data_IF_624613178023
#
_entry.id   IF_624613178023
#
_cell.length_a   1.000
_cell.length_b   1.000
_cell.length_c   1.000
_cell.angle_alpha   90.00
_cell.angle_beta   90.00
_cell.angle_gamma   90.00
#
_symmetry.space_group_name_H-M   'P 1'
#
loop_
_entity.id
_entity.type
_entity.pdbx_description
1 polymer ?
#
# COMPACT_ATOMS: atom_id res chain seq x y z
N UNK A 1 -20.69 -16.72 -38.81
CA UNK A 1 -20.96 -16.01 -37.25
C UNK A 1 -20.55 -17.03 -36.43
N UNK A 2 -20.91 -18.58 -36.41
CA UNK A 2 -20.87 -19.26 -35.59
C UNK A 2 -19.54 -19.60 -35.05
N UNK A 3 -18.67 -19.33 -35.92
CA UNK A 3 -17.22 -19.61 -35.18
C UNK A 3 -16.84 -18.63 -34.07
N UNK A 4 -17.23 -17.49 -34.17
CA UNK A 4 -16.77 -17.00 -33.49
C UNK A 4 -17.65 -16.90 -32.00
N UNK A 5 -19.18 -16.61 -32.83
CA UNK A 5 -19.93 -17.10 -30.99
C UNK A 5 -19.53 -18.17 -30.60
N UNK A 6 -18.88 -19.66 -30.73
CA UNK A 6 -17.91 -20.25 -30.10
C UNK A 6 -16.87 -19.74 -29.10
N UNK A 7 -15.94 -19.24 -29.99
CA UNK A 7 -14.87 -18.70 -29.40
C UNK A 7 -14.96 -17.73 -28.55
N UNK A 8 -15.60 -16.48 -28.50
CA UNK A 8 -16.60 -15.80 -27.51
C UNK A 8 -16.83 -16.49 -26.20
N UNK A 9 -17.86 -17.40 -26.83
CA UNK A 9 -18.56 -18.68 -25.59
C UNK A 9 -17.53 -19.64 -24.54
N UNK A 10 -16.40 -19.83 -25.32
CA UNK A 10 -15.56 -20.73 -25.23
C UNK A 10 -14.11 -19.70 -24.12
N UNK A 11 -14.17 -18.34 -24.94
CA UNK A 11 -13.64 -17.28 -23.95
C UNK A 11 -14.36 -16.89 -22.17
N UNK A 12 -15.71 -16.86 -22.35
CA UNK A 12 -16.18 -16.49 -20.92
C UNK A 12 -16.34 -17.64 -20.23
N UNK A 13 -16.16 -18.86 -20.69
CA UNK A 13 -15.81 -19.96 -20.31
C UNK A 13 -14.91 -20.00 -19.14
N UNK A 14 -13.42 -19.72 -20.11
CA UNK A 14 -12.45 -20.00 -19.68
C UNK A 14 -11.91 -18.78 -18.26
N UNK A 15 -12.35 -17.61 -18.46
CA UNK A 15 -12.90 -16.71 -17.64
C UNK A 15 -13.77 -16.85 -16.29
N UNK A 16 -14.76 -18.00 -16.67
CA UNK A 16 -15.70 -18.22 -15.32
C UNK A 16 -15.15 -19.54 -14.49
N UNK A 17 -14.33 -19.66 -14.28
CA UNK A 17 -13.12 -20.31 -13.97
C UNK A 17 -12.23 -19.72 -12.34
N UNK A 18 -12.52 -20.17 -11.43
CA UNK A 18 -11.77 -19.88 -10.35
C UNK A 18 -11.70 -18.95 -9.55
N UNK A 19 -12.76 -18.19 -8.45
CA UNK A 19 -12.63 -17.62 -7.25
C UNK A 19 -11.90 -18.18 -6.24
N UNK A 20 -10.82 -18.08 -6.23
CA UNK A 20 -9.92 -18.72 -5.26
C UNK A 20 -9.30 -17.47 -4.62
N UNK A 21 -9.90 -17.49 -3.17
CA UNK A 21 -9.25 -16.37 -2.25
C UNK A 21 -7.75 -16.49 -1.88
N UNK A 22 -6.97 -15.64 -2.42
CA UNK A 22 -5.81 -15.60 -2.25
C UNK A 22 -5.45 -14.49 -1.37
N UNK A 23 -4.39 -14.33 -0.79
CA UNK A 23 -3.44 -13.69 0.38
C UNK A 23 -3.78 -12.17 0.02
N UNK A 24 -3.81 -11.18 0.97
CA UNK A 24 -4.09 -10.22 0.38
C UNK A 24 -2.66 -9.35 1.45
N UNK A 25 -2.00 -8.23 1.05
CA UNK A 25 -1.01 -7.63 1.30
C UNK A 25 -1.21 -6.36 1.95
N UNK A 26 -1.06 -5.94 3.17
CA UNK A 26 -1.59 -4.90 3.70
C UNK A 26 -2.01 -3.51 3.31
N UNK A 27 -3.27 -3.23 3.67
CA UNK A 27 -3.70 -1.88 2.63
C UNK A 27 -3.62 -0.60 3.56
N UNK A 28 -3.44 0.33 3.05
CA UNK A 28 -3.71 1.92 3.74
C UNK A 28 -4.57 2.44 3.30
N UNK A 29 -5.40 3.48 4.58
CA UNK A 29 -5.84 4.49 3.95
C UNK A 29 -5.32 5.78 3.70
N UNK A 30 -4.39 5.93 4.29
CA UNK A 30 -3.47 7.23 4.28
C UNK A 30 -2.62 6.93 3.24
N UNK A 31 -2.27 5.70 2.46
CA UNK A 31 -1.60 5.34 1.24
C UNK A 31 -0.85 6.54 0.79
N UNK A 32 -1.37 7.58 0.79
CA UNK A 32 -0.58 9.16 -0.03
C UNK A 32 0.64 9.50 1.09
N UNK A 33 0.82 9.00 2.46
CA UNK A 33 1.59 9.16 3.53
C UNK A 33 3.02 7.91 3.68
N UNK A 34 1.86 6.70 2.76
CA UNK A 34 2.92 5.26 2.42
C UNK A 34 3.87 5.27 1.15
N UNK A 35 3.71 6.12 0.54
CA UNK A 35 3.90 6.04 -0.89
C UNK A 35 4.94 5.31 -1.34
N UNK A 36 6.02 4.84 -0.59
CA UNK A 36 7.05 4.25 -0.74
C UNK A 36 6.36 2.55 -0.61
N UNK A 37 5.63 2.46 -0.26
CA UNK A 37 4.91 0.66 0.29
C UNK A 37 4.38 0.48 -1.38
N UNK A 38 3.81 1.51 -1.57
CA UNK A 38 3.30 1.45 -2.91
C UNK A 38 4.14 1.43 -4.20
N UNK A 39 5.20 2.44 -4.24
CA UNK A 39 5.99 2.54 -5.64
C UNK A 39 7.14 2.82 -4.89
N UNK A 40 8.47 2.19 -5.22
CA UNK A 40 9.77 2.54 -4.95
C UNK A 40 10.12 3.28 -5.24
N UNK A 41 9.81 4.15 -6.81
CA UNK A 41 10.22 4.76 -7.44
C UNK A 41 9.86 6.69 -6.73
N UNK A 42 9.15 6.46 -5.56
CA UNK A 42 8.31 7.68 -4.71
C UNK A 42 9.87 8.06 -4.02
N UNK A 43 10.67 7.28 -3.50
CA UNK A 43 12.00 7.49 -2.50
C UNK A 43 12.58 8.49 -2.56
N UNK A 44 12.87 9.69 -1.96
CA UNK A 44 13.65 10.87 -1.93
C UNK A 44 13.05 11.81 -2.73
N UNK A 45 11.46 11.53 -3.71
CA UNK A 45 11.16 12.64 -4.47
C UNK A 45 10.61 13.79 -3.63
N UNK A 46 10.42 13.78 -2.81
CA UNK A 46 10.06 15.18 -1.91
C UNK A 46 11.40 16.25 -1.65
N UNK A 47 12.58 15.77 -1.91
CA UNK A 47 13.60 16.71 -1.70
C UNK A 47 13.89 16.83 -0.30
N UNK A 48 13.67 16.13 1.01
CA UNK A 48 14.30 16.34 2.14
C UNK A 48 14.02 14.96 2.81
N UNK A 49 14.91 14.31 3.94
CA UNK A 49 14.52 13.55 4.45
C UNK A 49 13.10 13.28 5.28
N UNK A 50 12.45 12.18 5.74
CA UNK A 50 11.10 11.57 5.86
C UNK A 50 11.43 10.40 6.98
N UNK A 51 10.65 10.54 8.11
CA UNK A 51 10.56 9.37 8.60
C UNK A 51 8.65 9.58 8.85
N UNK A 52 7.93 8.26 8.51
CA UNK A 52 6.58 8.35 8.70
C UNK A 52 6.81 6.37 9.60
N UNK A 53 5.49 7.02 10.21
CA UNK A 53 5.47 5.79 11.37
C UNK A 53 3.91 5.61 11.27
N UNK A 54 3.19 4.51 11.11
CA UNK A 54 1.60 4.61 10.82
C UNK A 54 1.74 3.39 11.50
N UNK A 55 0.38 3.19 12.58
CA UNK A 55 -0.06 2.14 12.99
C UNK A 55 -1.87 1.79 12.79
N UNK A 56 -2.02 0.74 12.06
CA UNK A 56 -3.69 0.36 11.46
C UNK A 56 -4.08 -0.83 12.67
N UNK A 57 -5.08 -0.35 12.89
CA UNK A 57 -5.91 -2.00 13.47
C UNK A 57 -7.54 -1.37 13.12
N UNK A 58 -7.26 -2.98 12.05
CA UNK A 58 -8.47 -3.11 10.83
C UNK A 58 -10.10 -4.23 11.84
N UNK A 59 -11.32 -3.85 11.56
CA UNK A 59 -12.33 -4.67 11.94
C UNK A 59 -11.96 -4.91 13.36
N UNK A 60 -12.62 -3.60 13.78
CA UNK A 60 -12.08 -3.18 15.31
C UNK A 60 -13.19 -3.99 16.17
N UNK A 61 -13.17 -5.13 17.32
CA UNK A 61 -14.24 -5.96 17.82
C UNK A 61 -14.40 -7.29 17.16
N UNK A 62 -13.41 -7.59 15.85
CA UNK A 62 -13.19 -8.79 15.56
C UNK A 62 -11.75 -9.41 16.30
N UNK A 63 -12.03 -10.49 16.54
CA UNK A 63 -10.78 -11.22 17.43
C UNK A 63 -9.68 -11.41 16.41
N UNK A 64 -8.50 -11.34 16.55
CA UNK A 64 -7.95 -11.89 15.60
C UNK A 64 -7.64 -11.09 14.29
N UNK A 65 -8.07 -9.87 14.09
CA UNK A 65 -8.33 -9.22 13.09
C UNK A 65 -6.76 -8.19 12.55
N UNK A 66 -6.78 -8.10 11.38
CA UNK A 66 -5.58 -7.38 10.89
C UNK A 66 -4.61 -6.12 12.08
N UNK A 67 -3.97 -6.06 12.65
CA UNK A 67 -3.26 -4.97 13.30
C UNK A 67 -1.62 -4.71 12.47
N UNK A 68 -1.21 -3.15 11.77
CA UNK A 68 -0.25 -3.36 11.27
C UNK A 68 0.06 -2.26 11.63
N UNK A 69 1.88 -2.28 11.63
CA UNK A 69 2.38 -0.91 11.37
C UNK A 69 3.64 -1.17 10.55
N UNK A 70 4.04 0.46 10.35
CA UNK A 70 4.90 0.45 9.37
C UNK A 70 5.71 1.76 9.78
N UNK A 71 6.85 1.10 9.30
CA UNK A 71 8.47 2.59 9.78
C UNK A 71 8.79 2.51 8.37
N UNK A 72 8.91 3.92 7.89
CA UNK A 72 9.06 4.28 6.72
C UNK A 72 10.43 5.24 6.88
N UNK A 73 11.42 5.19 6.58
CA UNK A 73 12.42 5.91 5.93
C UNK A 73 12.47 6.09 4.63
N UNK A 74 13.05 7.67 4.46
CA UNK A 74 13.74 7.65 3.11
C UNK A 74 14.07 9.68 2.71
N UNK A 75 15.18 9.23 2.16
CA UNK A 75 15.96 10.65 1.63
C UNK A 75 16.63 10.84 0.44
N UNK A 76 16.75 11.62 0.08
CA UNK A 76 17.45 11.88 -1.31
C UNK A 76 19.17 12.03 -0.87
N UNK A 77 19.89 11.56 -1.88
CA UNK A 77 21.18 12.19 -1.49
C UNK A 77 22.03 13.14 -2.57
N UNK A 78 21.88 14.19 -1.97
CA UNK A 78 22.38 15.59 -2.65
C UNK A 78 21.74 16.13 -3.98
N UNK A 79 22.67 16.51 -4.54
CA UNK A 79 21.75 16.64 -5.89
C UNK A 79 22.14 15.63 -7.13
N UNK A 80 22.55 14.22 -6.67
CA UNK A 80 22.58 13.36 -7.50
C UNK A 80 21.45 12.62 -8.00
N UNK A 81 20.22 12.93 -8.02
CA UNK A 81 18.77 12.43 -8.32
C UNK A 81 18.77 10.89 -8.08
N UNK A 82 19.48 10.76 -6.97
CA UNK A 82 19.36 9.21 -6.13
C UNK A 82 18.45 9.52 -4.85
N UNK A 83 17.33 8.88 -4.77
CA UNK A 83 16.92 8.47 -3.60
C UNK A 83 16.90 6.71 -2.94
N UNK A 84 17.20 6.93 -1.51
CA UNK A 84 17.55 5.88 -0.43
C UNK A 84 16.41 5.65 0.15
N UNK A 85 15.64 4.71 0.52
CA UNK A 85 14.17 4.76 1.80
C UNK A 85 14.76 2.95 2.09
N UNK A 86 13.82 2.93 3.10
CA UNK A 86 13.78 1.57 4.24
C UNK A 86 12.42 1.63 4.65
N UNK A 87 11.69 0.65 4.65
CA UNK A 87 10.30 0.14 5.31
C UNK A 87 10.19 -1.03 5.61
N UNK A 88 9.68 -0.72 7.33
CA UNK A 88 10.04 -1.98 8.14
C UNK A 88 8.21 -2.38 8.12
N UNK A 89 7.75 -3.29 8.10
CA UNK A 89 6.15 -3.43 8.24
C UNK A 89 6.27 -4.80 9.00
N UNK A 90 5.02 -4.62 10.22
CA UNK A 90 5.04 -5.82 11.10
C UNK A 90 3.39 -5.92 10.33
N UNK A 91 3.01 -7.04 10.21
CA UNK A 91 1.38 -7.08 10.17
C UNK A 91 1.23 -8.32 11.07
N UNK A 92 0.08 -8.45 11.59
CA UNK A 92 -0.45 -9.70 12.28
C UNK A 92 -1.94 -9.51 12.44
N UNK A 93 -2.47 -10.81 11.50
CA UNK A 93 -3.55 -11.46 11.30
C UNK A 93 -4.00 -12.69 12.28
N UNK A 94 -4.54 -12.69 13.00
CA UNK A 94 -5.21 -13.90 13.94
C UNK A 94 -4.29 -14.68 13.91
N UNK A 95 -3.45 -15.69 13.49
CA UNK A 95 -1.95 -16.92 13.86
C UNK A 95 -1.22 -16.60 12.89
N UNK A 96 -0.93 -16.28 12.15
CA UNK A 96 -0.17 -15.30 11.24
C UNK A 96 0.17 -13.95 11.59
N UNK A 97 1.61 -13.75 11.24
CA UNK A 97 2.69 -13.04 11.60
C UNK A 97 3.10 -12.72 10.45
N UNK A 98 3.19 -10.84 9.87
CA UNK A 98 4.43 -10.97 8.49
C UNK A 98 5.11 -10.08 8.76
N UNK A 99 6.31 -10.24 8.66
CA UNK A 99 7.36 -8.68 8.82
C UNK A 99 7.99 -8.54 7.30
N UNK A 100 7.89 -7.65 7.22
CA UNK A 100 8.54 -7.17 5.89
C UNK A 100 9.77 -5.95 6.19
N UNK A 101 10.95 -6.22 5.13
CA UNK A 101 11.93 -5.49 5.75
C UNK A 101 12.85 -5.30 3.91
N UNK A 102 12.39 -3.82 3.33
CA UNK A 102 12.29 -3.84 2.17
C UNK A 102 13.64 -2.49 2.42
N UNK A 103 14.62 -2.53 1.33
CA UNK A 103 15.19 -1.56 0.69
C UNK A 103 14.55 -0.98 -0.66
N UNK A 104 14.59 0.31 -0.58
CA UNK A 104 14.57 1.38 -1.63
C UNK A 104 15.52 1.91 -2.13
N UNK A 105 15.46 2.12 -3.54
CA UNK A 105 16.35 2.89 -4.15
C UNK A 105 15.86 3.35 -5.60
N UNK A 106 15.77 4.74 -5.40
CA UNK A 106 15.46 5.67 -6.91
C UNK A 106 16.70 6.52 -7.61
N UNK A 107 16.08 6.44 -9.12
CA UNK A 107 17.15 7.24 -9.78
C UNK A 107 15.89 8.65 -10.31
N UNK A 108 15.90 9.69 -10.15
CA UNK A 108 15.49 10.42 -10.85
C UNK A 108 16.07 11.20 -11.60
N UNK A 109 15.90 11.23 -13.14
CA UNK A 109 16.16 11.61 -14.48
C UNK A 109 15.00 13.23 -14.86
N UNK A 110 15.55 13.98 -15.09
CA UNK A 110 14.87 15.28 -15.11
C UNK A 110 14.54 15.24 -16.29
N UNK A 111 13.12 15.74 -16.85
CA UNK A 111 13.03 15.72 -18.78
C UNK A 111 12.44 16.86 -18.81
N UNK A 112 12.03 17.90 -18.04
CA UNK A 112 12.09 19.41 -18.07
C UNK A 112 12.28 20.39 -17.17
N UNK A 113 11.85 21.75 -17.03
CA UNK A 113 12.27 22.50 -16.16
C UNK A 113 11.87 22.37 -15.07
N UNK A 114 10.21 21.30 -14.86
CA UNK A 114 9.36 21.03 -13.64
C UNK A 114 9.47 19.64 -13.88
N UNK A 115 9.24 18.87 -14.62
CA UNK A 115 9.01 17.42 -15.01
C UNK A 115 10.08 16.63 -14.65
N UNK A 116 9.96 15.47 -13.81
CA UNK A 116 10.74 14.43 -13.23
C UNK A 116 9.97 13.35 -13.46
N UNK A 117 11.41 12.51 -13.78
CA UNK A 117 10.47 10.74 -13.99
C UNK A 117 11.95 9.81 -13.05
N UNK A 118 11.10 9.47 -12.23
CA UNK A 118 12.02 8.62 -11.55
C UNK A 118 11.58 6.84 -11.74
N UNK A 119 12.80 5.73 -11.58
CA UNK A 119 13.13 4.60 -11.78
C UNK A 119 13.60 4.17 -10.28
N UNK A 120 12.33 3.14 -9.87
CA UNK A 120 12.77 2.62 -8.31
C UNK A 120 12.72 1.35 -8.26
N UNK A 121 13.79 1.01 -7.73
CA UNK A 121 13.92 -0.75 -7.04
C UNK A 121 13.94 -0.86 -5.80
N UNK A 122 13.35 -1.87 -5.56
CA UNK A 122 13.19 -2.77 -4.16
C UNK A 122 13.45 -4.03 -4.04
N UNK A 123 14.57 -4.11 -2.72
CA UNK A 123 14.85 -5.23 -2.69
C UNK A 123 15.23 -5.66 -0.95
N UNK A 124 14.10 -6.47 -0.58
CA UNK A 124 13.79 -6.84 0.56
C UNK A 124 13.35 -8.65 0.99
N UNK A 125 13.12 -8.42 2.12
CA UNK A 125 12.42 -10.31 2.30
C UNK A 125 11.36 -9.66 2.94
N UNK A 126 10.40 -10.66 3.38
CA UNK A 126 9.31 -11.03 4.57
C UNK A 126 9.55 -12.51 5.23
N UNK A 127 9.71 -12.33 6.54
CA UNK A 127 9.73 -12.98 7.27
C UNK A 127 8.13 -13.73 7.55
N UNK A 128 7.86 -15.19 7.25
CA UNK A 128 5.92 -15.36 7.23
C UNK A 128 5.83 -16.51 8.52
N UNK A 129 4.98 -15.99 9.44
CA UNK A 129 5.22 -16.91 10.41
C UNK A 129 3.95 -17.32 10.50
N UNK A 130 3.36 -18.85 10.55
CA UNK A 130 1.88 -19.04 11.28
C UNK A 130 2.31 -20.09 12.63
N UNK A 131 1.24 -19.70 13.52
CA UNK A 131 1.44 -20.23 15.01
C UNK A 131 0.17 -20.92 14.88
N UNK A 132 -0.11 -22.06 14.48
CA UNK A 132 -1.24 -22.74 14.89
C UNK A 132 -1.74 -23.45 16.19
N UNK A 133 -0.81 -22.79 17.51
CA UNK A 133 -1.33 -23.11 18.46
C UNK A 133 -2.27 -21.92 19.34
N UNK A 134 -2.13 -21.27 18.52
CA UNK A 134 -3.37 -19.86 18.67
C UNK A 134 -4.84 -20.43 18.44
N UNK A 135 -5.00 -21.39 17.50
CA UNK A 135 -6.05 -21.89 16.47
C UNK A 135 -7.05 -22.75 16.80
N UNK A 136 -8.62 -22.15 17.26
CA UNK A 136 -9.49 -23.67 17.49
C UNK A 136 -9.74 -24.91 16.34
N UNK A 137 -9.01 -25.82 16.68
CA UNK A 137 -9.25 -26.90 15.55
C UNK A 137 -10.56 -27.99 15.82
N UNK A 138 -11.35 -28.11 14.70
CA UNK A 138 -12.12 -29.09 14.86
C UNK A 138 -11.83 -30.15 14.58
N UNK A 139 -10.91 -30.84 14.31
CA UNK A 139 -10.06 -31.73 14.66
C UNK A 139 -8.83 -31.85 15.01
N UNK A 140 -8.28 -32.17 16.28
CA UNK A 140 -6.93 -32.06 16.96
C UNK A 140 -5.65 -33.06 16.69
N UNK A 141 -6.54 -34.14 15.35
CA UNK A 141 -5.40 -34.83 14.68
C UNK A 141 -5.36 -34.56 13.69
N UNK A 142 -5.71 -33.55 12.92
CA UNK A 142 -4.78 -32.83 11.88
C UNK A 142 -3.33 -32.31 11.48
N UNK A 143 -2.39 -33.16 11.09
CA UNK A 143 -0.99 -33.61 11.27
C UNK A 143 -0.89 -32.20 10.56
N UNK A 144 -1.46 -31.32 9.08
CA UNK A 144 -0.99 -30.04 8.58
C UNK A 144 -1.30 -28.87 9.49
N UNK A 145 -2.25 -28.75 10.38
CA UNK A 145 -2.23 -27.98 11.48
C UNK A 145 -1.39 -27.94 12.44
N UNK A 146 -0.68 -29.14 12.86
CA UNK A 146 0.51 -28.96 14.05
C UNK A 146 1.81 -28.98 14.28
N UNK A 147 2.29 -28.16 13.04
CA UNK A 147 3.44 -27.45 13.06
C UNK A 147 3.46 -26.30 13.02
N UNK A 148 4.15 -25.20 13.26
CA UNK A 148 4.34 -23.87 13.21
C UNK A 148 4.76 -23.42 11.71
N UNK A 149 4.76 -23.02 11.06
CA UNK A 149 4.91 -22.35 9.66
C UNK A 149 6.22 -20.99 10.23
N UNK A 150 6.92 -21.28 9.42
CA UNK A 150 7.94 -20.16 9.58
C UNK A 150 8.80 -20.24 8.39
N UNK A 151 9.27 -18.89 7.37
CA UNK A 151 9.36 -18.85 5.81
C UNK A 151 10.30 -17.55 5.47
N UNK A 152 11.00 -17.47 5.10
CA UNK A 152 11.82 -16.78 4.48
C UNK A 152 11.61 -16.26 3.08
N UNK A 153 10.72 -15.03 2.67
CA UNK A 153 10.25 -14.77 1.36
C UNK A 153 11.10 -13.75 0.57
N UNK A 154 12.37 -13.85 -0.24
CA UNK A 154 13.07 -12.98 -0.74
C UNK A 154 11.75 -11.79 -1.20
N UNK A 155 12.18 -10.16 -1.70
CA UNK A 155 11.00 -9.61 -2.28
C UNK A 155 12.21 -8.73 -3.36
N UNK A 156 11.33 -8.61 -4.68
CA UNK A 156 12.40 -7.71 -5.81
C UNK A 156 11.15 -7.10 -5.91
N UNK A 157 11.15 -5.72 -6.41
CA UNK A 157 9.96 -4.67 -6.77
C UNK A 157 10.57 -3.63 -7.97
N UNK A 158 9.96 -3.09 -8.72
CA UNK A 158 10.12 -2.40 -9.60
C UNK A 158 9.11 -1.20 -10.00
N UNK A 159 9.16 0.11 -10.07
CA UNK A 159 8.30 1.22 -9.98
C UNK A 159 9.13 2.19 -11.13
N UNK A 160 7.89 2.91 -11.91
CA UNK A 160 8.50 4.08 -12.49
C UNK A 160 7.48 5.12 -11.35
N UNK A 161 7.87 6.25 -11.29
CA UNK A 161 7.44 7.91 -11.19
C UNK A 161 7.77 8.99 -11.71
N UNK A 162 6.70 9.76 -12.25
CA UNK A 162 6.86 10.76 -13.07
C UNK A 162 5.87 11.71 -12.49
N UNK A 163 6.55 13.26 -11.90
CA UNK A 163 6.10 14.11 -11.11
C UNK A 163 6.32 15.24 -11.39
N UNK A 164 5.13 16.05 -11.27
CA UNK A 164 5.73 17.58 -11.41
C UNK A 164 5.71 18.61 -10.05
N UNK A 165 5.66 20.09 -10.02
CA UNK A 165 4.97 21.10 -8.80
C UNK A 165 3.80 20.49 -8.34
N UNK A 166 2.76 20.29 -9.09
CA UNK A 166 1.20 19.66 -8.73
C UNK A 166 0.22 18.43 -8.97
N UNK A 167 1.15 17.76 -9.40
CA UNK A 167 0.47 16.27 -10.14
C UNK A 167 1.83 15.23 -10.20
N UNK A 168 1.25 14.14 -10.24
CA UNK A 168 1.83 12.73 -10.18
C UNK A 168 1.18 12.06 -11.03
N UNK A 169 2.03 10.92 -11.55
CA UNK A 169 1.71 9.53 -12.14
C UNK A 169 2.47 8.26 -11.87
N UNK A 170 2.10 7.41 -10.99
CA UNK A 170 3.24 6.22 -11.11
C UNK A 170 2.09 5.14 -11.23
N UNK A 171 3.50 3.99 -11.67
CA UNK A 171 3.01 2.80 -11.80
C UNK A 171 4.09 1.88 -11.23
N UNK A 172 3.47 0.30 -10.52
CA UNK A 172 4.90 -0.10 -9.80
C UNK A 172 4.34 -1.64 -9.82
N UNK A 173 5.40 -2.68 -9.42
CA UNK A 173 5.40 -4.02 -8.97
C UNK A 173 6.16 -4.39 -8.18
N UNK A 174 5.62 -4.06 -6.57
CA UNK A 174 6.41 -3.96 -5.59
C UNK A 174 6.98 -4.93 -5.29
N UNK A 175 6.19 -6.35 -5.58
CA UNK A 175 6.42 -7.50 -5.37
C UNK A 175 6.31 -8.32 -6.75
N UNK A 176 7.39 -8.54 -7.49
CA UNK A 176 7.46 -9.57 -8.52
C UNK A 176 7.89 -10.80 -8.50
N UNK A 177 8.83 -11.39 -7.60
CA UNK A 177 9.25 -12.74 -7.37
C UNK A 177 7.24 -13.62 -6.58
N UNK A 178 7.17 -14.55 -7.59
CA UNK A 178 6.14 -15.30 -7.36
C UNK A 178 6.91 -16.68 -6.46
N UNK A 179 6.00 -16.52 -5.41
CA UNK A 179 5.96 -17.49 -4.20
C UNK A 179 5.34 -18.34 -4.60
N UNK A 180 5.44 -20.08 -4.37
CA UNK A 180 4.35 -20.66 -3.81
C UNK A 180 4.35 -20.97 -2.99
N UNK A 181 3.43 -20.94 -1.72
CA UNK A 181 3.32 -21.12 -0.74
C UNK A 181 2.94 -22.75 -0.15
N UNK A 182 2.77 -22.94 -0.93
CA UNK A 182 2.72 -24.86 -0.65
C UNK A 182 3.56 -25.68 -1.59
N UNK A 183 4.38 -26.45 -1.11
CA UNK A 183 4.89 -27.17 -1.45
C UNK A 183 3.90 -28.69 -1.15
N UNK A 184 2.84 -29.09 -1.62
CA UNK A 184 2.41 -30.14 -1.01
C UNK A 184 2.58 -31.42 -1.90
N UNK A 185 3.60 -32.48 -1.17
CA UNK A 185 4.10 -33.55 -2.08
C UNK A 185 2.61 -34.48 -1.85
N UNK A 186 1.51 -34.47 -1.88
CA UNK A 186 0.11 -35.67 -1.21
C UNK A 186 -1.12 -34.66 -1.90
N UNK A 187 -1.58 -35.11 -3.04
CA UNK A 187 -2.98 -35.01 -3.26
C UNK A 187 -3.86 -33.65 -2.77
N UNK A 188 -4.05 -32.86 -3.31
CA UNK A 188 -4.91 -31.94 -3.72
C UNK A 188 -5.24 -30.51 -2.96
N UNK A 189 -4.14 -29.86 -2.06
CA UNK A 189 -4.26 -28.89 -1.62
C UNK A 189 -4.04 -27.58 -2.68
N UNK A 190 -4.93 -26.83 -2.04
CA UNK A 190 -5.04 -25.38 -2.45
C UNK A 190 -3.18 -24.66 -2.52
N UNK A 191 -3.24 -24.75 -3.88
CA UNK A 191 -1.53 -23.48 -4.08
C UNK A 191 -2.09 -22.33 -4.01
N UNK A 192 -1.74 -21.79 -2.64
CA UNK A 192 -1.42 -20.09 -2.42
C UNK A 192 -0.31 -20.14 -3.45
N UNK A 193 -0.69 -19.16 -4.26
CA UNK A 193 0.68 -18.46 -5.29
C UNK A 193 0.49 -17.02 -5.01
N UNK A 194 1.23 -16.30 -4.35
CA UNK A 194 2.11 -14.69 -4.63
C UNK A 194 1.63 -14.45 -5.70
N UNK A 195 1.05 -13.59 -5.94
CA UNK A 195 0.80 -12.68 -7.02
C UNK A 195 0.93 -11.87 -7.30
N UNK A 196 1.87 -11.08 -8.70
CA UNK A 196 2.38 -9.68 -8.68
C UNK A 196 1.01 -8.78 -9.15
N UNK A 197 1.15 -7.83 -7.64
CA UNK A 197 0.32 -6.95 -7.53
C UNK A 197 0.52 -5.53 -8.60
N UNK A 198 -0.37 -5.07 -9.44
CA UNK A 198 -0.06 -3.78 -10.22
C UNK A 198 -0.64 -2.71 -9.52
N UNK A 199 -0.05 -1.53 -9.47
CA UNK A 199 -0.56 -0.48 -8.87
C UNK A 199 -0.30 0.60 -9.99
N UNK A 200 -1.42 1.67 -10.05
CA UNK A 200 -1.58 2.39 -10.42
C UNK A 200 -1.59 3.91 -9.35
N UNK A 201 -0.87 4.83 -9.54
CA UNK A 201 -1.51 6.02 -8.34
C UNK A 201 -1.73 6.89 -9.31
N UNK A 202 -2.33 8.06 -9.42
CA UNK A 202 -2.21 9.47 -9.30
C UNK A 202 -2.64 10.26 -8.66
N UNK A 203 -2.52 11.88 -8.97
CA UNK A 203 -3.15 12.57 -7.71
C UNK A 203 -2.70 14.37 -8.58
N UNK A 204 -3.45 14.77 -8.19
CA UNK A 204 -3.06 16.58 -8.71
C UNK A 204 -3.52 17.32 -7.28
N UNK A 205 -2.91 18.70 -7.29
CA UNK A 205 -2.76 19.87 -6.48
C UNK A 205 -3.43 20.82 -6.87
N UNK A 206 -4.88 21.19 -6.74
CA UNK A 206 -5.19 22.98 -6.88
C UNK A 206 -5.02 23.57 -6.21
N UNK A 207 -4.42 24.37 -6.37
CA UNK A 207 -4.40 25.96 -5.40
C UNK A 207 -5.65 26.51 -5.36
N UNK A 208 -6.32 26.33 -4.94
CA UNK A 208 -7.82 27.21 -4.53
C UNK A 208 -7.78 28.40 -3.95
N UNK A 209 -7.12 28.82 -3.38
CA UNK A 209 -6.87 30.33 -3.07
C UNK A 209 -5.05 29.98 -2.25
N UNK A 210 -4.87 31.30 -1.70
CA UNK A 210 -3.65 31.15 -0.76
C UNK A 210 -3.17 30.05 0.30
N UNK A 211 -4.43 29.70 1.02
CA UNK A 211 -4.69 29.45 2.35
C UNK A 211 -5.96 27.56 2.04
N UNK A 212 -6.08 27.25 0.82
CA UNK A 212 -6.39 26.62 0.81
C UNK A 212 -5.90 25.70 -0.69
N UNK A 213 -5.57 24.17 -0.46
CA UNK A 213 -4.82 23.28 -1.85
C UNK A 213 -6.04 21.96 -1.11
N UNK A 214 -6.58 22.03 -2.44
CA UNK A 214 -7.25 20.40 -2.69
C UNK A 214 -6.64 19.58 -3.67
N UNK A 215 -6.35 18.29 -3.25
CA UNK A 215 -5.55 17.51 -3.78
C UNK A 215 -6.76 15.79 -4.05
N UNK A 216 -7.19 15.68 -5.06
CA UNK A 216 -8.10 14.34 -5.57
C UNK A 216 -7.19 13.38 -6.23
N UNK A 217 -6.98 11.94 -5.73
CA UNK A 217 -6.03 11.47 -6.15
C UNK A 217 -6.45 9.69 -5.70
N UNK A 218 -5.79 9.19 -6.81
CA UNK A 218 -6.65 7.73 -6.84
C UNK A 218 -5.82 6.56 -6.49
N UNK A 219 -5.60 5.44 -6.43
CA UNK A 219 -4.80 4.34 -6.71
C UNK A 219 -5.87 3.33 -6.79
N UNK A 220 -5.23 2.19 -8.00
CA UNK A 220 -5.77 1.05 -8.13
C UNK A 220 -4.93 0.06 -8.46
N UNK A 221 -5.57 -1.20 -7.70
CA UNK A 221 -4.68 -2.06 -7.26
C UNK A 221 -5.23 -3.29 -8.48
N UNK A 222 -4.22 -4.30 -8.98
CA UNK A 222 -4.47 -5.48 -10.32
C UNK A 222 -4.37 -6.22 -9.92
N UNK A 223 -4.65 -7.26 -9.77
CA UNK A 223 -4.38 -8.56 -9.29
C UNK A 223 -4.75 -9.70 -10.04
N UNK A 224 -4.12 -10.51 -11.06
CA UNK A 224 -5.04 -11.49 -11.59
C UNK A 224 -5.51 -12.35 -10.94
N UNK A 225 -6.39 -12.60 -11.17
CA UNK A 225 -7.56 -13.66 -10.94
C UNK A 225 -8.29 -12.92 -9.53
N UNK A 226 -8.36 -11.49 -9.21
CA UNK A 226 -8.79 -10.80 -8.26
C UNK A 226 -9.67 -9.61 -8.54
N UNK A 227 -10.73 -9.29 -8.11
CA UNK A 227 -11.26 -8.34 -8.63
C UNK A 227 -10.99 -6.91 -8.34
N UNK A 228 -10.67 -5.96 -8.96
CA UNK A 228 -9.95 -4.60 -9.75
C UNK A 228 -10.12 -4.00 -8.20
N UNK A 229 -9.48 -3.55 -7.41
CA UNK A 229 -9.41 -2.74 -6.39
C UNK A 229 -9.14 -0.86 -6.64
N UNK A 230 -10.29 -0.20 -5.98
CA UNK A 230 -9.88 1.19 -6.06
C UNK A 230 -10.49 2.38 -5.10
N UNK A 231 -9.45 2.75 -5.40
CA UNK A 231 -9.19 3.86 -4.01
C UNK A 231 -9.23 5.74 -4.92
N UNK A 232 -10.64 5.98 -4.05
CA UNK A 232 -10.28 7.35 -4.66
C UNK A 232 -10.71 8.50 -3.68
N UNK A 233 -9.46 9.36 -3.21
CA UNK A 233 -9.52 10.26 -2.04
C UNK A 233 -9.83 11.59 -2.39
N UNK A 234 -9.90 12.44 -1.73
CA UNK A 234 -10.15 14.19 -2.16
C UNK A 234 -9.96 14.22 -0.48
N UNK A 235 -8.97 15.36 -0.44
CA UNK A 235 -8.18 16.10 0.79
C UNK A 235 -7.69 17.60 0.06
N UNK A 236 -8.13 18.33 1.18
CA UNK A 236 -7.85 19.72 1.60
C UNK A 236 -6.87 20.17 2.47
N UNK A 237 -6.08 20.94 2.12
CA UNK A 237 -5.33 21.28 3.11
C UNK A 237 -5.21 22.89 3.27
N UNK A 238 -5.90 23.16 4.12
CA UNK A 238 -6.14 24.51 5.06
C UNK A 238 -4.64 25.35 5.21
N UNK A 239 -4.17 26.74 5.22
CA UNK A 239 -3.30 27.28 5.78
C UNK A 239 -1.29 26.35 5.95
N UNK A 240 -1.55 25.48 5.13
CA UNK A 240 -0.22 24.31 5.20
C UNK A 240 -0.26 23.75 6.57
N UNK A 241 -1.07 23.71 7.21
CA UNK A 241 -1.51 23.18 8.97
C UNK A 241 -2.53 22.10 8.67
N UNK A 242 -3.80 22.50 8.72
CA UNK A 242 -4.52 21.53 8.98
C UNK A 242 -5.30 21.09 7.55
N UNK A 243 -5.84 19.07 7.70
CA UNK A 243 -5.67 18.32 6.76
C UNK A 243 -7.15 17.83 7.06
N UNK A 244 -8.35 18.03 5.98
CA UNK A 244 -9.45 17.63 6.02
C UNK A 244 -9.52 16.56 4.27
N UNK A 245 -9.95 15.40 4.70
CA UNK A 245 -10.18 14.32 3.56
C UNK A 245 -10.92 13.42 3.86
N UNK A 246 -11.45 12.76 2.47
CA UNK A 246 -12.85 11.73 2.33
C UNK A 246 -11.82 10.66 1.74
N UNK A 247 -12.04 9.55 1.92
CA UNK A 247 -11.58 8.39 0.34
C UNK A 247 -13.20 7.31 0.90
N UNK A 248 -12.74 7.02 -0.68
CA UNK A 248 -13.69 5.42 -0.67
C UNK A 248 -12.97 4.39 -1.88
N UNK A 249 -13.00 3.12 -0.72
CA UNK A 249 -12.60 2.66 -1.32
C UNK A 249 -13.81 1.11 -2.29
N UNK A 250 -13.51 1.12 -3.70
CA UNK A 250 -14.70 0.08 -3.83
C UNK A 250 -15.16 -0.99 -3.28
N UNK A 251 -16.26 -1.11 -3.38
CA UNK A 251 -16.93 -2.20 -2.55
C UNK A 251 -16.28 -2.69 -1.49
N UNK A 252 -15.35 -1.98 -0.55
CA UNK A 252 -15.20 -2.30 1.08
C UNK A 252 -15.37 -0.82 1.83
N UNK A 253 -15.10 0.29 1.46
CA UNK A 253 -15.17 1.05 3.24
C UNK A 253 -15.55 2.65 2.34
N UNK A 254 -15.36 3.54 2.81
CA UNK A 254 -15.81 5.27 3.29
C UNK A 254 -14.94 5.65 4.41
N UNK A 255 -13.93 6.62 3.92
CA UNK A 255 -12.98 7.11 5.26
C UNK A 255 -13.30 8.64 5.41
N UNK A 256 -13.14 8.79 6.65
CA UNK A 256 -12.41 10.41 7.02
C UNK A 256 -11.17 10.52 7.82
N UNK A 257 -10.62 11.88 6.71
CA UNK A 257 -9.27 11.39 7.37
C UNK A 257 -8.88 12.71 8.06
N UNK A 258 -8.34 12.95 8.97
CA UNK A 258 -7.75 14.54 9.62
C UNK A 258 -6.38 14.50 9.74
N UNK A 259 -5.54 16.10 9.39
CA UNK A 259 -4.08 16.08 9.69
C UNK A 259 -3.78 17.40 10.21
N UNK A 260 -2.85 17.29 11.12
CA UNK A 260 -2.40 18.66 11.69
C UNK A 260 -1.05 18.80 11.36
N UNK A 261 -0.16 19.36 11.04
CA UNK A 261 0.92 20.20 10.98
C UNK A 261 0.92 20.80 12.53
N UNK A 262 1.92 19.98 13.40
CA UNK A 262 1.88 20.29 14.81
C UNK A 262 3.31 21.55 14.50
N UNK A 263 4.56 21.59 14.04
CA UNK A 263 5.29 22.69 13.82
C UNK A 263 5.78 22.15 12.07
N UNK A 264 7.06 22.57 11.64
CA UNK A 264 7.49 22.73 10.15
C UNK A 264 7.79 21.53 10.07
N UNK A 265 8.25 20.57 11.18
CA UNK A 265 8.93 18.89 10.99
C UNK A 265 7.85 17.65 11.56
N UNK A 266 7.00 18.05 11.93
CA UNK A 266 6.07 16.99 12.58
C UNK A 266 4.60 16.92 12.48
N UNK A 267 4.35 16.54 11.49
CA UNK A 267 2.36 16.37 11.10
C UNK A 267 2.30 14.88 12.16
N UNK A 268 0.70 14.85 12.08
CA UNK A 268 0.35 13.69 13.08
C UNK A 268 -1.08 13.83 11.63
N UNK A 269 -1.64 12.66 11.87
CA UNK A 269 -2.59 11.78 11.13
C UNK A 269 -3.27 11.30 11.39
N UNK A 270 -4.80 11.02 11.74
CA UNK A 270 -6.00 9.54 11.92
C UNK A 270 -6.57 9.87 11.00
N UNK A 271 -6.94 8.68 10.07
CA UNK A 271 -8.23 8.37 9.93
C UNK A 271 -8.72 7.16 10.15
N UNK A 272 -10.24 6.93 9.82
CA UNK A 272 -11.43 6.49 10.33
C UNK A 272 -11.89 5.70 8.80
N UNK A 273 -12.17 4.55 8.54
CA UNK A 273 -12.53 3.46 7.54
C UNK A 273 -14.01 3.01 8.38
N UNK A 274 -14.90 3.72 7.57
CA UNK A 274 -16.36 3.00 7.73
C UNK A 274 -16.21 1.95 6.87
N UNK A 275 -16.64 0.45 7.27
CA UNK A 275 -17.04 -0.66 6.17
C UNK A 275 -18.08 -0.69 5.55
N UNK A 276 -18.61 -0.29 4.32
CA UNK A 276 -19.17 -0.71 3.88
C UNK A 276 -19.62 -1.62 3.04
N UNK A 277 -18.45 -3.04 3.14
CA UNK A 277 -18.66 -4.14 2.32
C UNK A 277 -19.31 -5.21 3.82
N UNK A 278 -19.90 -5.90 3.23
CA UNK A 278 -20.79 -7.36 4.28
C UNK A 278 -20.58 -7.60 5.46
N UNK A 279 -18.99 -6.88 6.20
CA UNK A 279 -18.23 -7.18 7.24
C UNK A 279 -18.60 -5.93 8.18
N UNK A 280 -19.16 -5.21 7.62
CA UNK A 280 -20.05 -3.58 8.26
C UNK A 280 -20.64 -4.49 9.72
N UNK A 281 -21.36 -5.46 9.13
CA UNK A 281 -21.91 -6.21 10.92
C UNK A 281 -21.48 -6.62 11.88
N UNK A 282 -20.03 -7.07 11.69
CA UNK A 282 -19.33 -7.52 12.03
C UNK A 282 -18.09 -6.60 12.87
N UNK A 283 -18.04 -5.42 12.53
CA UNK A 283 -17.04 -4.88 13.16
C UNK A 283 -17.07 -2.97 13.23
N UNK A 284 -16.40 -2.51 13.79
CA UNK A 284 -16.61 -0.89 14.71
C UNK A 284 -16.22 -0.07 13.27
N UNK A 285 -15.54 -0.75 12.35
CA UNK A 285 -14.68 0.01 11.63
C UNK A 285 -13.32 -0.22 11.76
N UNK A 286 -12.27 0.82 10.95
CA UNK A 286 -10.56 0.57 10.89
C UNK A 286 -10.49 2.00 11.50
N UNK A 287 -8.95 1.78 12.76
CA UNK A 287 -8.77 2.69 12.64
C UNK A 287 -7.39 2.93 12.57
N UNK A 288 -6.71 4.19 11.79
CA UNK A 288 -5.57 4.46 11.29
C UNK A 288 -5.12 5.34 12.11
N UNK A 289 -3.49 5.35 12.30
CA UNK A 289 -2.65 6.97 13.21
C UNK A 289 -1.34 6.67 12.31
N UNK A 290 -0.94 8.00 11.88
CA UNK A 290 0.00 8.42 11.35
C UNK A 290 1.26 9.42 12.04
N UNK A 291 2.11 9.38 12.05
CA UNK A 291 3.26 10.35 12.16
C UNK A 291 4.23 10.53 11.44
N UNK A 292 4.06 11.71 11.11
CA UNK A 292 5.58 11.90 9.97
C UNK A 292 6.69 12.91 10.56
N UNK A 293 8.05 12.97 10.42
CA UNK A 293 8.66 13.81 10.84
C UNK A 293 9.82 14.25 9.68
N UNK A 294 10.03 15.50 9.08
CA UNK A 294 10.46 16.08 8.42
C UNK A 294 11.58 16.47 8.82
N UNK A 295 12.49 16.08 8.50
CA UNK A 295 14.40 16.63 8.45
C UNK A 295 14.93 16.82 7.42
N UNK A 296 15.68 18.12 7.68
CA UNK A 296 16.31 19.29 6.25
C UNK A 296 16.21 19.70 5.74
N UNK A 297 14.84 20.21 5.94
CA UNK A 297 13.29 20.91 5.08
C UNK A 297 14.07 22.00 4.58
N UNK A 298 14.77 22.21 3.47
CA UNK A 298 15.21 23.85 3.59
C UNK A 298 14.10 24.50 3.15
N UNK A 299 14.12 25.87 4.02
CA UNK A 299 12.99 26.80 4.13
C UNK A 299 12.29 28.19 3.18
N UNK A 300 13.42 27.39 1.80
CA UNK A 300 13.14 28.67 0.53
C UNK A 300 12.83 27.93 -0.72
N UNK A 301 11.35 28.30 -1.01
CA UNK A 301 11.11 28.60 -2.32
C UNK A 301 10.65 27.52 -3.37
N UNK A 302 10.60 26.29 -2.95
CA UNK A 302 9.56 25.16 -3.61
C UNK A 302 8.15 25.14 -2.76
N UNK A 303 7.35 24.93 -3.20
CA UNK A 303 6.15 24.95 -2.04
C UNK A 303 6.53 23.87 -1.58
N UNK A 304 6.09 23.22 -0.16
CA UNK A 304 5.38 21.89 -0.05
C UNK A 304 4.98 21.06 -0.69
N UNK A 305 6.02 19.87 -0.93
CA UNK A 305 5.15 19.28 -2.58
C UNK A 305 4.25 18.56 -1.66
N UNK A 306 2.71 18.40 -2.31
CA UNK A 306 1.97 17.85 -1.10
C UNK A 306 1.48 16.20 -1.96
N UNK A 307 2.40 15.73 -1.85
CA UNK A 307 2.26 14.58 -2.70
C UNK A 307 2.38 13.47 -1.58
#
# INVERSE_FOLDING_TARGET
MNNILKVISILILILSSCIVYGQQDPQYTQYMFNTMSVNPAYVGSKGHTMINVLARTQWVGIDGAPDTQTLSYDTPLGYSGVGLGINLVNDAIGPSNETYIDANVSYTVRTSEDGNLAFGLKLGGRFFNVDWSKGVFRDGNDRSLNQNISKFLPTIGAGVYYYKSNWYLGFAVPNILRTDHYDDVSSGGVVATERMHYFLIGGYVFDLSETIKFKPAVLSKIVSGAPLSLDVSANFLFNDKFRVGAAWRWDDSISAMLGFQINESLQIGYAYDLTTSNYSNYNSGTHEVMLRYEIFKEQKMKSPRFF
#
